data_IF_162318789432
#
_entry.id   IF_162318789432
#
_cell.length_a   1.000
_cell.length_b   1.000
_cell.length_c   1.000
_cell.angle_alpha   90.00
_cell.angle_beta   90.00
_cell.angle_gamma   90.00
#
_symmetry.space_group_name_H-M   'P 1'
#
loop_
_entity.id
_entity.type
_entity.pdbx_description
1 polymer ?
#
# COMPACT_ATOMS: atom_id res chain seq x y z
N UNK A 1 4.91 0.52 -27.92
CA UNK A 1 4.19 1.35 -27.22
C UNK A 1 4.56 1.51 -26.45
N UNK A 2 4.47 1.64 -26.09
CA UNK A 2 4.96 2.27 -25.15
C UNK A 2 4.36 3.14 -24.32
N UNK A 3 4.37 2.81 -23.01
CA UNK A 3 3.60 3.62 -22.25
C UNK A 3 4.39 4.62 -21.35
N UNK A 4 3.61 5.49 -21.68
CA UNK A 4 4.27 6.47 -21.07
C UNK A 4 4.48 7.02 -19.42
N UNK A 5 3.44 6.81 -18.99
CA UNK A 5 3.78 7.08 -17.72
C UNK A 5 3.47 5.86 -16.98
N UNK A 6 4.28 6.27 -15.55
CA UNK A 6 3.74 5.08 -14.12
C UNK A 6 2.23 4.89 -14.60
N UNK A 7 2.37 3.49 -14.04
CA UNK A 7 0.86 2.63 -13.39
C UNK A 7 0.87 3.30 -11.81
N UNK A 8 0.26 3.80 -11.18
CA UNK A 8 -0.04 4.03 -9.80
C UNK A 8 -1.14 2.80 -9.66
N UNK A 9 -1.63 2.63 -8.25
CA UNK A 9 -1.76 2.00 -7.91
C UNK A 9 -2.48 1.95 -5.78
N UNK A 10 -3.30 1.95 -5.48
CA UNK A 10 -3.59 2.40 -4.20
C UNK A 10 -4.08 1.13 -3.50
N UNK A 11 -3.20 0.93 -2.25
CA UNK A 11 -3.30 -0.42 -1.56
C UNK A 11 -3.87 -0.24 -0.32
N UNK A 12 -5.20 -0.75 -0.12
CA UNK A 12 -5.21 0.00 1.29
C UNK A 12 -5.45 -1.54 2.09
N UNK A 13 -4.78 -1.37 3.55
CA UNK A 13 -5.02 -2.36 4.36
C UNK A 13 -5.48 -2.15 5.46
N UNK A 14 -6.96 -2.67 5.90
CA UNK A 14 -7.41 -3.04 7.07
C UNK A 14 -7.73 -3.62 7.93
N UNK A 15 -8.56 -3.46 9.13
CA UNK A 15 -8.36 -4.22 10.20
C UNK A 15 -9.34 -6.05 9.71
N UNK A 16 -10.03 -5.38 8.31
CA UNK A 16 -10.23 -6.95 7.58
C UNK A 16 -9.75 -7.82 7.73
N UNK A 17 -10.03 -9.18 7.38
CA UNK A 17 -8.91 -10.34 7.06
C UNK A 17 -8.67 -9.60 5.74
N UNK A 18 -7.04 -10.52 5.23
CA UNK A 18 -6.77 -10.19 3.51
C UNK A 18 -5.65 -9.31 3.37
N UNK A 19 -5.35 -9.19 5.19
CA UNK A 19 -4.23 -8.18 4.97
C UNK A 19 -2.35 -8.68 4.27
N UNK A 20 -2.51 -10.53 4.27
CA UNK A 20 -1.66 -11.08 3.42
C UNK A 20 -1.87 -10.81 1.42
N UNK A 21 -2.69 -10.00 1.25
CA UNK A 21 -3.36 -9.88 -0.19
C UNK A 21 -2.32 -8.43 -0.10
N UNK A 22 -2.69 -7.82 0.49
CA UNK A 22 -2.60 -6.23 0.52
C UNK A 22 -0.40 -6.62 0.78
N UNK A 23 -0.38 -6.70 1.09
CA UNK A 23 1.13 -7.38 1.39
C UNK A 23 1.77 -7.80 0.18
N UNK A 24 1.17 -9.02 -0.80
CA UNK A 24 1.24 -9.35 -1.75
C UNK A 24 0.98 -8.66 -3.29
N UNK A 25 0.58 -7.91 -2.75
CA UNK A 25 0.25 -6.76 -4.13
C UNK A 25 0.90 -5.91 -3.84
N UNK A 26 1.58 -5.29 -2.94
CA UNK A 26 2.92 -4.09 -3.00
C UNK A 26 4.39 -5.14 -2.89
N UNK A 27 4.37 -5.80 -3.14
CA UNK A 27 5.25 -6.52 -3.66
C UNK A 27 5.61 -7.02 -4.96
N UNK A 28 4.04 -7.51 -5.57
CA UNK A 28 4.19 -7.44 -7.16
C UNK A 28 4.06 -6.44 -7.49
N UNK A 29 3.26 -5.38 -6.96
CA UNK A 29 3.95 -3.88 -7.79
C UNK A 29 4.82 -3.46 -7.75
N UNK A 30 5.78 -3.75 -6.94
CA UNK A 30 7.09 -3.25 -6.87
C UNK A 30 8.07 -4.12 -7.80
N UNK A 31 7.94 -5.71 -8.13
CA UNK A 31 8.55 -6.32 -9.05
C UNK A 31 8.22 -5.47 -10.57
N UNK A 32 7.02 -5.09 -10.66
CA UNK A 32 6.27 -4.97 -11.68
C UNK A 32 7.00 -3.09 -12.27
N UNK A 33 7.17 -2.51 -11.37
CA UNK A 33 8.01 -1.20 -11.59
C UNK A 33 6.68 -0.24 -11.28
N UNK A 34 5.38 -0.75 -10.29
CA UNK A 34 3.84 -0.34 -10.76
C UNK A 34 4.61 1.07 -9.41
N UNK A 35 3.68 1.97 -9.28
CA UNK A 35 4.24 3.11 -8.08
C UNK A 35 2.92 2.27 -7.12
N UNK A 36 3.34 2.30 -5.93
CA UNK A 36 2.53 2.11 -5.09
C UNK A 36 1.93 3.31 -3.86
N UNK A 37 0.86 3.42 -3.76
CA UNK A 37 0.33 4.35 -1.99
C UNK A 37 -0.26 3.71 -1.42
N UNK A 38 0.26 3.23 -0.27
CA UNK A 38 -0.13 2.77 1.11
C UNK A 38 -1.10 3.60 1.79
N UNK A 39 -2.51 2.98 2.45
CA UNK A 39 -3.13 3.62 3.00
C UNK A 39 -3.43 2.10 3.97
N UNK A 40 -2.77 2.48 5.77
CA UNK A 40 -2.83 1.29 6.62
C UNK A 40 -3.51 1.73 7.30
N UNK A 41 -4.50 1.41 8.23
CA UNK A 41 -5.58 1.71 9.40
C UNK A 41 -4.34 0.85 10.20
N UNK A 42 -4.33 1.41 11.56
CA UNK A 42 -4.12 1.24 12.99
C UNK A 42 -4.09 -0.81 12.55
N UNK A 43 -5.92 -0.94 12.51
CA UNK A 43 -5.69 -2.15 12.50
C UNK A 43 -5.00 -3.66 11.50
N UNK A 44 -5.22 -2.59 10.60
CA UNK A 44 -4.73 -3.31 9.38
C UNK A 44 -3.06 -3.09 9.78
N UNK A 45 -2.63 -2.75 10.25
CA UNK A 45 -1.14 -2.59 10.13
C UNK A 45 -0.65 -3.57 11.32
N UNK A 46 -1.95 -3.55 12.39
CA UNK A 46 -1.69 -4.81 13.90
C UNK A 46 -1.71 -6.10 13.13
N UNK A 47 -2.52 -6.36 12.09
CA UNK A 47 -2.97 -7.57 11.23
C UNK A 47 -1.50 -8.19 10.60
N UNK A 48 -1.08 -7.55 9.96
CA UNK A 48 -0.13 -7.17 9.27
C UNK A 48 0.98 -7.79 10.09
N UNK A 49 0.96 -7.56 11.29
CA UNK A 49 2.23 -7.70 12.44
C UNK A 49 2.15 -9.03 12.83
N UNK A 50 0.46 -9.46 12.91
CA UNK A 50 -0.09 -10.35 13.56
C UNK A 50 0.60 -11.50 12.70
N UNK A 51 0.43 -11.36 11.20
CA UNK A 51 0.03 -12.45 10.16
C UNK A 51 1.12 -13.04 9.92
N UNK A 52 2.43 -11.52 9.31
CA UNK A 52 3.33 -11.72 8.81
C UNK A 52 4.79 -11.17 9.31
N UNK A 53 4.40 -10.88 10.94
CA UNK A 53 5.41 -10.27 11.71
C UNK A 53 6.19 -9.26 11.19
N UNK A 54 5.68 -8.32 10.64
CA UNK A 54 6.09 -6.69 9.99
C UNK A 54 5.40 -5.92 10.20
N UNK A 55 6.06 -5.07 10.99
CA UNK A 55 6.27 -3.70 11.94
C UNK A 55 5.74 -2.73 10.90
N UNK A 56 5.42 -1.50 11.17
CA UNK A 56 4.99 -0.21 10.21
C UNK A 56 5.99 -0.27 9.25
N UNK A 57 7.17 0.08 9.90
CA UNK A 57 8.06 0.64 8.62
C UNK A 57 9.02 -0.35 7.90
N UNK A 58 8.61 -1.86 8.06
CA UNK A 58 8.62 -2.82 7.08
C UNK A 58 7.77 -2.58 6.36
N UNK A 59 6.56 -2.49 6.43
CA UNK A 59 5.31 -2.22 5.47
C UNK A 59 5.29 -1.42 4.94
N UNK A 60 5.94 0.04 4.90
CA UNK A 60 5.47 1.44 4.41
C UNK A 60 7.03 0.99 3.15
N UNK A 61 7.89 0.17 3.69
CA UNK A 61 8.97 0.10 3.05
C UNK A 61 8.65 -0.67 1.40
N UNK A 62 7.61 -1.38 1.37
CA UNK A 62 7.28 -2.06 0.51
C UNK A 62 6.67 -1.43 -0.65
N UNK A 63 5.75 -0.03 0.10
CA UNK A 63 5.16 0.79 -1.21
C UNK A 63 6.28 1.99 -1.38
N UNK A 64 5.44 2.77 -2.81
CA UNK A 64 6.17 3.61 -3.08
C UNK A 64 6.34 4.70 -1.89
N UNK A 65 4.82 5.10 -1.33
CA UNK A 65 4.88 6.26 -0.84
C UNK A 65 3.44 5.38 0.54
N UNK A 66 3.30 5.90 1.48
CA UNK A 66 2.51 5.50 2.38
C UNK A 66 1.41 6.88 2.90
N UNK A 67 0.69 6.63 3.07
CA UNK A 67 -0.27 7.86 3.63
C UNK A 67 -0.93 7.71 5.25
N UNK A 68 -1.52 8.23 5.67
CA UNK A 68 -2.25 8.44 6.68
C UNK A 68 -3.94 8.44 6.04
N UNK A 69 -4.25 7.33 6.90
CA UNK A 69 -5.97 7.06 6.39
C UNK A 69 -7.04 8.59 5.62
N UNK A 70 -6.70 9.66 7.11
CA UNK A 70 -7.46 10.52 7.08
C UNK A 70 -6.55 11.60 5.76
N UNK A 71 -5.79 11.19 4.94
CA UNK A 71 -4.85 11.83 3.48
C UNK A 71 -5.23 11.04 2.11
N UNK A 72 -5.91 9.95 2.59
CA UNK A 72 -6.45 9.26 1.28
C UNK A 72 -6.90 10.51 0.33
N UNK A 73 -7.68 11.06 0.70
CA UNK A 73 -8.55 12.24 -0.09
C UNK A 73 -7.93 12.89 -0.63
N UNK A 74 -6.85 13.42 -0.17
CA UNK A 74 -6.18 14.65 -0.63
C UNK A 74 -5.29 13.94 -1.87
N UNK A 75 -4.63 12.92 -1.49
CA UNK A 75 -3.57 11.81 -2.50
C UNK A 75 -4.36 11.73 -3.63
N UNK A 76 -5.91 11.49 -3.55
CA UNK A 76 -6.67 11.24 -4.75
C UNK A 76 -6.74 12.61 -5.55
N UNK A 77 -6.98 13.52 -4.65
CA UNK A 77 -7.66 14.42 -5.39
C UNK A 77 -6.53 15.35 -6.59
N UNK A 78 -5.16 15.13 -5.85
CA UNK A 78 -4.03 15.75 -6.29
C UNK A 78 -3.31 14.56 -7.30
N UNK A 79 -3.43 13.71 -6.91
CA UNK A 79 -2.95 13.11 -7.86
C UNK A 79 -3.68 12.37 -9.41
N UNK A 80 -4.97 12.81 -9.71
CA UNK A 80 -5.74 12.21 -10.44
C UNK A 80 -5.75 13.57 -12.00
#
# INVERSE_FOLDING_TARGET
MGVKRPSRLIVGITGASGAVYGVRLLERARALGVQTHLVATPAGILNVHHELGLDRSALEALATEAHAPGDVGACIASGS
#
